data_IF_056414183593
#
_entry.id   IF_056414183593
#
_cell.length_a   1.000
_cell.length_b   1.000
_cell.length_c   1.000
_cell.angle_alpha   90.00
_cell.angle_beta   90.00
_cell.angle_gamma   90.00
#
_symmetry.space_group_name_H-M   'P 1'
#
loop_
_entity.id
_entity.type
_entity.pdbx_description
1 polymer ?
#
# COMPACT_ATOMS: atom_id res chain seq x y z
N UNK A 1 -0.10 21.51 13.18
CA UNK A 1 -0.18 20.81 12.09
C UNK A 1 -0.89 19.43 13.29
N UNK A 2 -1.69 18.87 12.88
CA UNK A 2 -1.93 17.18 13.57
C UNK A 2 -0.53 16.57 13.31
N UNK A 3 -0.35 15.21 14.23
CA UNK A 3 0.00 13.93 14.03
C UNK A 3 -0.70 12.90 12.40
N UNK A 4 -1.86 13.00 12.14
CA UNK A 4 -2.12 12.64 11.33
C UNK A 4 -2.15 12.92 10.04
N UNK A 5 -1.94 14.48 9.85
CA UNK A 5 -1.59 15.56 8.54
C UNK A 5 -0.04 15.28 8.18
N UNK A 6 0.92 15.04 9.20
CA UNK A 6 2.63 14.42 9.16
C UNK A 6 2.63 13.04 8.71
N UNK A 7 1.87 12.49 8.90
CA UNK A 7 1.80 10.72 8.78
C UNK A 7 1.53 10.90 6.82
N UNK A 8 0.45 11.74 6.87
CA UNK A 8 -0.10 11.75 5.43
C UNK A 8 0.53 12.03 4.43
N UNK A 9 1.10 13.77 4.72
CA UNK A 9 2.00 14.56 3.78
C UNK A 9 3.16 13.40 3.43
N UNK A 10 3.91 12.68 4.61
CA UNK A 10 5.15 11.67 4.83
C UNK A 10 4.86 10.36 3.97
N UNK A 11 3.50 9.93 3.59
CA UNK A 11 3.13 9.37 2.89
C UNK A 11 2.96 9.45 1.38
N UNK A 12 2.75 11.03 1.17
CA UNK A 12 2.45 11.00 0.00
C UNK A 12 4.23 11.83 -0.71
N UNK A 13 4.83 11.95 0.24
CA UNK A 13 6.36 12.29 -0.31
C UNK A 13 6.71 10.32 -0.76
N UNK A 14 6.57 9.65 0.47
CA UNK A 14 6.98 8.51 -0.02
C UNK A 14 6.64 7.56 -1.73
N UNK A 15 4.90 7.79 -2.03
CA UNK A 15 4.89 7.50 -3.06
C UNK A 15 5.29 8.37 -4.25
N UNK A 16 5.89 9.44 -3.97
CA UNK A 16 6.52 10.48 -4.85
C UNK A 16 7.90 9.86 -5.07
N UNK A 17 8.31 9.33 -4.52
CA UNK A 17 9.92 8.55 -4.31
C UNK A 17 10.24 7.29 -4.80
N UNK A 18 8.59 6.86 -5.31
CA UNK A 18 8.35 5.24 -5.46
C UNK A 18 8.95 3.96 -4.36
N UNK A 19 8.61 4.51 -2.80
CA UNK A 19 8.89 4.14 -1.65
C UNK A 19 7.85 3.49 -1.17
N UNK A 20 7.81 2.40 -0.36
CA UNK A 20 6.96 1.69 -0.19
C UNK A 20 6.53 2.19 1.32
N UNK A 21 6.12 2.04 2.35
CA UNK A 21 5.44 2.49 4.12
C UNK A 21 4.91 1.39 4.50
N UNK A 22 5.29 1.39 6.00
CA UNK A 22 4.30 0.51 6.71
C UNK A 22 3.53 1.52 7.74
N UNK A 23 2.54 1.53 8.11
CA UNK A 23 1.77 2.27 9.20
C UNK A 23 1.69 1.81 10.73
N UNK A 24 2.20 1.71 11.53
CA UNK A 24 1.83 1.16 12.74
C UNK A 24 1.42 2.30 13.73
N UNK A 25 0.75 1.15 15.26
CA UNK A 25 0.58 2.49 16.15
C UNK A 25 1.06 2.22 17.23
N UNK A 26 2.16 3.15 17.90
CA UNK A 26 2.90 3.77 18.80
C UNK A 26 2.16 4.17 19.79
N UNK A 27 1.99 4.13 21.46
CA UNK A 27 0.62 4.83 22.35
C UNK A 27 -0.35 5.15 21.59
N UNK A 28 -1.30 5.16 20.53
CA UNK A 28 -2.23 5.19 19.98
C UNK A 28 -1.72 6.48 18.89
N UNK A 29 -0.50 6.55 18.75
CA UNK A 29 -0.31 7.67 17.22
C UNK A 29 0.63 6.85 16.73
N UNK A 30 -0.22 7.40 15.09
CA UNK A 30 0.63 6.94 13.78
C UNK A 30 2.04 6.94 13.73
N UNK A 31 2.81 5.98 13.56
CA UNK A 31 4.01 6.33 13.05
C UNK A 31 4.20 5.12 11.78
N UNK A 32 5.13 6.24 10.80
CA UNK A 32 5.36 5.41 8.94
C UNK A 32 6.84 4.73 9.69
N UNK A 33 7.13 4.18 8.91
CA UNK A 33 8.75 3.03 8.97
C UNK A 33 8.91 2.28 7.78
N UNK A 34 9.84 2.02 7.43
CA UNK A 34 9.98 1.33 6.10
C UNK A 34 10.04 0.24 6.04
N UNK A 35 8.95 -0.45 5.13
CA UNK A 35 8.80 -2.21 4.94
C UNK A 35 9.95 -2.55 5.31
N UNK A 36 9.72 -3.95 6.33
CA UNK A 36 10.42 -4.61 6.66
C UNK A 36 10.58 -5.95 5.63
N UNK A 37 11.44 -5.90 4.63
CA UNK A 37 11.53 -6.90 3.42
C UNK A 37 10.68 -6.58 2.14
N UNK A 38 11.30 -6.30 1.19
CA UNK A 38 12.44 -6.97 0.36
C UNK A 38 12.93 -5.99 -0.15
N UNK A 39 13.89 -5.79 0.99
CA UNK A 39 15.06 -5.14 -0.05
C UNK A 39 16.30 -6.45 -0.93
N UNK A 40 15.95 -6.44 -1.95
CA UNK A 40 17.16 -7.43 -2.59
C UNK A 40 18.35 -6.72 -2.35
N UNK A 41 19.16 -7.12 -0.89
CA UNK A 41 20.07 -7.52 -0.46
C UNK A 41 20.81 -5.95 -0.58
N UNK A 42 21.78 -5.85 0.16
CA UNK A 42 22.84 -4.92 0.34
C UNK A 42 23.78 -5.42 -0.58
N UNK A 43 23.52 -5.31 -2.37
CA UNK A 43 23.71 -5.36 -3.19
C UNK A 43 25.26 -4.70 -3.33
N UNK A 44 26.92 -4.56 -3.63
CA UNK A 44 27.55 -4.37 -3.37
C UNK A 44 27.36 -3.16 -4.41
N UNK A 45 27.76 -1.95 -4.71
CA UNK A 45 27.52 -0.96 -5.94
C UNK A 45 28.22 -1.31 -6.99
N UNK A 46 29.68 -2.24 -7.11
CA UNK A 46 30.22 -2.83 -8.02
C UNK A 46 29.82 -4.05 -8.53
N UNK A 47 28.79 -4.93 -8.44
CA UNK A 47 28.37 -6.00 -9.43
C UNK A 47 27.24 -5.70 -10.10
N UNK A 48 26.61 -4.74 -9.74
CA UNK A 48 25.13 -4.45 -11.19
C UNK A 48 25.40 -3.19 -12.29
N UNK A 49 26.61 -3.59 -12.53
CA UNK A 49 26.94 -2.95 -14.00
C UNK A 49 26.00 -3.65 -15.40
N UNK A 50 24.79 -2.44 -15.51
CA UNK A 50 24.21 -3.30 -16.74
C UNK A 50 22.78 -3.40 -16.72
N UNK A 51 21.97 -3.79 -15.58
CA UNK A 51 20.51 -3.33 -15.85
C UNK A 51 20.20 -2.44 -14.85
N UNK A 52 20.18 -1.69 -15.07
CA UNK A 52 19.14 -0.34 -14.17
C UNK A 52 18.08 -0.82 -14.53
N UNK A 53 17.28 -1.62 -13.53
CA UNK A 53 15.67 -2.03 -13.95
C UNK A 53 14.96 -0.54 -13.59
N UNK A 54 14.81 0.02 -14.58
CA UNK A 54 14.04 1.59 -14.16
C UNK A 54 13.00 1.39 -13.65
N UNK A 55 13.14 2.07 -12.39
CA UNK A 55 11.80 2.13 -11.91
C UNK A 55 10.81 2.13 -12.36
N UNK A 56 9.42 1.80 -13.03
CA UNK A 56 8.43 2.35 -13.56
C UNK A 56 7.29 3.29 -12.31
N UNK A 57 7.58 4.78 -12.89
CA UNK A 57 6.89 5.53 -12.03
C UNK A 57 5.69 5.28 -11.86
N UNK A 58 5.10 5.32 -10.86
CA UNK A 58 3.69 5.03 -10.01
C UNK A 58 2.97 6.04 -11.11
N UNK A 59 2.19 5.84 -12.03
CA UNK A 59 0.60 6.69 -12.37
C UNK A 59 -0.29 7.22 -11.10
N UNK A 60 -0.38 8.68 -11.88
CA UNK A 60 -0.85 9.62 -10.89
C UNK A 60 -2.11 8.99 -10.06
N UNK A 61 -3.29 8.29 -10.87
CA UNK A 61 -3.96 7.77 -10.36
C UNK A 61 -4.21 7.03 -9.24
N UNK A 62 -3.03 6.13 -9.73
CA UNK A 62 -2.52 4.99 -8.23
C UNK A 62 -2.08 5.78 -6.91
N UNK A 63 -1.52 6.99 -7.37
CA UNK A 63 -1.26 7.45 -6.43
C UNK A 63 -1.81 7.87 -5.18
N UNK A 64 -2.62 8.68 -5.95
CA UNK A 64 -3.95 9.79 -5.51
C UNK A 64 -4.82 8.61 -4.59
N UNK A 65 -5.27 7.45 -5.66
CA UNK A 65 -5.82 6.10 -4.88
C UNK A 65 -5.45 5.54 -3.63
N UNK A 66 -3.89 5.40 -3.79
CA UNK A 66 -3.44 5.04 -2.33
C UNK A 66 -3.02 6.19 -1.07
N UNK A 67 -3.10 7.23 -1.53
CA UNK A 67 -3.21 8.49 -0.01
C UNK A 67 -4.30 8.30 0.31
N UNK A 68 -5.73 8.40 -0.62
CA UNK A 68 -7.07 8.72 0.12
C UNK A 68 -7.64 7.09 0.94
N UNK A 69 -6.68 5.74 0.38
CA UNK A 69 -7.15 4.47 1.37
C UNK A 69 -6.14 4.90 2.37
N UNK A 70 -4.91 5.52 2.17
CA UNK A 70 -4.38 5.45 3.66
C UNK A 70 -4.66 6.31 4.30
N UNK A 71 -5.41 7.63 3.61
CA UNK A 71 -5.88 8.80 4.65
C UNK A 71 -7.26 8.44 5.31
N UNK A 72 -8.11 7.30 4.68
CA UNK A 72 -8.93 6.54 5.45
C UNK A 72 -8.29 5.38 6.82
N UNK A 73 -7.82 4.86 6.31
CA UNK A 73 -6.92 3.64 7.36
C UNK A 73 -6.57 4.66 8.66
N UNK A 74 -5.66 5.61 8.53
CA UNK A 74 -5.03 6.41 9.22
C UNK A 74 -6.26 7.08 10.19
N UNK A 75 -6.94 7.45 9.44
CA UNK A 75 -8.30 8.30 10.38
C UNK A 75 -9.24 6.99 11.46
N UNK A 76 -9.15 5.53 11.25
CA UNK A 76 -9.54 4.54 11.79
C UNK A 76 -8.81 4.00 12.15
N UNK A 77 -7.42 4.10 12.74
CA UNK A 77 -6.56 3.55 13.76
C UNK A 77 -5.60 2.17 13.10
N UNK A 78 -5.70 2.45 11.75
CA UNK A 78 -5.71 0.72 10.91
C UNK A 78 -4.08 0.63 10.69
N UNK A 79 -4.00 -0.51 11.30
CA UNK A 79 -2.52 -0.75 10.86
C UNK A 79 -2.07 -1.46 9.31
N UNK A 80 -0.93 -0.80 8.39
CA UNK A 80 -0.81 -1.65 7.07
C UNK A 80 0.29 -1.23 6.61
N UNK A 81 0.65 -1.95 5.20
CA UNK A 81 1.88 -1.47 4.82
C UNK A 81 1.63 -1.45 3.15
N UNK A 82 2.28 -0.62 2.27
CA UNK A 82 1.74 -0.64 1.05
C UNK A 82 3.49 -1.35 0.56
N UNK A 83 2.94 -2.06 -0.58
CA UNK A 83 4.43 -2.87 -1.13
C UNK A 83 4.30 -2.01 -3.01
N UNK A 84 5.35 -2.01 -2.90
CA UNK A 84 5.43 -0.96 -4.84
C UNK A 84 5.94 -2.25 -5.78
N UNK A 85 5.37 -2.81 -6.18
CA UNK A 85 6.09 -3.81 -7.43
C UNK A 85 5.87 -2.98 -8.58
N UNK A 86 6.07 -3.62 -9.82
CA UNK A 86 6.39 -2.60 -11.03
C UNK A 86 5.14 -2.60 -11.93
N UNK A 87 4.19 -3.32 -11.15
CA UNK A 87 3.20 -3.39 -11.99
C UNK A 87 1.49 -3.36 -11.22
N UNK A 88 2.31 -3.63 -10.12
CA UNK A 88 1.28 -4.07 -9.14
C UNK A 88 1.26 -3.28 -7.50
N UNK A 89 0.33 -2.33 -6.74
CA UNK A 89 0.51 -1.82 -5.45
C UNK A 89 -0.07 -2.86 -4.59
N UNK A 90 0.59 -3.55 -3.38
CA UNK A 90 -0.01 -3.94 -2.60
C UNK A 90 -0.17 -3.52 -1.46
N UNK A 91 -1.28 -3.09 -0.82
CA UNK A 91 -1.92 -2.60 0.63
C UNK A 91 -2.46 -3.87 1.09
N UNK A 92 -1.35 -4.26 2.05
CA UNK A 92 -1.50 -5.41 3.01
C UNK A 92 -1.49 -5.34 4.89
N UNK A 93 -2.60 -5.99 4.97
CA UNK A 93 -2.85 -5.65 6.49
C UNK A 93 -2.39 -6.73 7.21
N UNK A 94 -2.19 -8.03 7.11
CA UNK A 94 -1.53 -9.26 7.46
C UNK A 94 -1.35 -10.02 6.79
N UNK A 95 -0.62 -11.53 6.74
CA UNK A 95 -0.05 -12.33 6.14
C UNK A 95 -1.92 -12.86 4.72
N UNK A 96 -2.27 -12.90 5.58
CA UNK A 96 -3.93 -13.10 5.07
C UNK A 96 -4.74 -12.31 3.98
N UNK A 97 -4.61 -11.14 4.77
CA UNK A 97 -5.65 -9.99 4.07
C UNK A 97 -4.93 -8.91 3.48
N UNK A 98 -4.57 -8.52 2.51
CA UNK A 98 -4.47 -7.70 1.49
C UNK A 98 -5.04 -7.60 0.17
N UNK A 99 -4.56 -6.16 -0.44
CA UNK A 99 -5.48 -5.71 -1.42
C UNK A 99 -4.39 -5.47 -2.56
N UNK A 100 -4.58 -6.05 -4.38
CA UNK A 100 -3.48 -5.88 -5.06
C UNK A 100 -4.04 -4.89 -6.05
N UNK A 101 -3.73 -3.57 -6.10
CA UNK A 101 -4.44 -2.54 -7.27
C UNK A 101 -3.46 -3.44 -8.26
N UNK A 102 -3.90 -3.14 -9.40
CA UNK A 102 -3.59 -2.87 -11.10
C UNK A 102 -4.07 -2.02 -11.32
N UNK A 103 -3.96 -1.75 -12.67
CA UNK A 103 -4.19 -0.63 -13.35
C UNK A 103 -5.61 -1.15 -13.83
N UNK A 104 -7.12 -0.52 -13.52
CA UNK A 104 -8.14 -1.19 -14.01
C UNK A 104 -8.34 -1.90 -13.17
N UNK A 105 -8.04 -2.79 -12.04
CA UNK A 105 -8.75 -3.96 -11.29
C UNK A 105 -7.65 -3.81 -10.14
N UNK A 106 -8.44 -4.05 -8.73
CA UNK A 106 -8.25 -4.60 -7.58
C UNK A 106 -8.82 -6.32 -7.05
N UNK A 107 -7.73 -6.65 -7.36
CA UNK A 107 -7.64 -8.46 -6.28
C UNK A 107 -7.86 -8.27 -4.51
N UNK A 108 -9.08 -8.78 -3.98
CA UNK A 108 -8.97 -8.51 -1.89
C UNK A 108 -8.37 -9.85 -2.13
N UNK A 109 -7.73 -10.20 -1.23
CA UNK A 109 -7.16 -11.62 -0.59
C UNK A 109 -8.13 -11.14 0.87
N UNK A 110 -8.35 -12.54 1.31
CA UNK A 110 -8.61 -12.57 2.77
C UNK A 110 -9.88 -12.27 3.35
N UNK A 111 -10.92 -11.13 2.76
CA UNK A 111 -11.99 -10.93 2.81
C UNK A 111 -13.57 -11.89 2.27
N UNK A 112 -13.93 -12.27 3.45
CA UNK A 112 -15.09 -12.70 2.95
C UNK A 112 -16.43 -12.24 1.78
N UNK A 113 -16.50 -10.61 2.65
CA UNK A 113 -17.04 -9.68 1.82
C UNK A 113 -16.29 -8.08 1.87
N UNK A 114 -17.24 -7.40 1.16
CA UNK A 114 -16.87 -6.00 1.32
C UNK A 114 -17.50 -4.93 2.59
N UNK A 115 -18.07 -5.87 3.91
CA UNK A 115 -18.43 -5.27 5.10
C UNK A 115 -17.55 -5.24 5.84
N UNK A 116 -16.48 -6.22 5.87
CA UNK A 116 -15.72 -6.90 7.00
C UNK A 116 -14.81 -5.51 6.91
N UNK A 117 -14.32 -5.42 8.29
CA UNK A 117 -13.13 -4.35 8.44
C UNK A 117 -11.91 -4.65 8.60
N UNK A 118 -10.16 -4.65 7.88
CA UNK A 118 -10.79 -2.57 7.83
C UNK A 118 -10.87 -2.50 5.97
N UNK A 119 -11.68 -3.43 5.67
CA UNK A 119 -11.93 -3.42 4.26
C UNK A 119 -13.24 -2.32 3.69
N UNK A 120 -14.08 -2.62 4.54
CA UNK A 120 -15.11 -1.53 4.15
C UNK A 120 -14.83 0.05 4.68
N UNK A 121 -13.82 -0.09 5.01
CA UNK A 121 -13.56 1.65 5.34
C UNK A 121 -12.79 2.19 4.10
N UNK A 122 -12.77 1.53 2.81
CA UNK A 122 -12.24 2.24 1.73
C UNK A 122 -12.35 1.27 0.73
N UNK A 123 -13.80 0.34 1.04
CA UNK A 123 -14.37 -0.48 0.00
C UNK A 123 -15.21 0.46 -1.39
N UNK A 124 -15.36 1.64 -1.08
CA UNK A 124 -16.19 2.50 -1.94
C UNK A 124 -15.37 3.33 -2.91
N UNK A 125 -14.02 3.23 -2.41
CA UNK A 125 -12.89 4.08 -3.05
C UNK A 125 -12.07 3.06 -3.86
N UNK A 126 -12.05 1.96 -3.68
CA UNK A 126 -11.78 0.89 -3.96
C UNK A 126 -12.32 0.24 -5.47
N UNK A 127 -13.78 0.39 -5.22
CA UNK A 127 -15.02 0.07 -6.41
C UNK A 127 -15.13 1.18 -7.47
N UNK A 128 -14.80 2.87 -6.82
CA UNK A 128 -14.75 3.02 -7.85
C UNK A 128 -13.71 3.51 -8.65
N UNK A 129 -12.56 2.87 -8.36
CA UNK A 129 -11.07 2.94 -8.76
C UNK A 129 -10.64 1.65 -10.30
N UNK A 130 -11.75 0.31 -10.03
CA UNK A 130 -11.63 -0.50 -10.94
C UNK A 130 -12.68 -1.78 -10.64
N UNK A 131 -12.81 -2.23 -11.35
CA UNK A 131 -12.81 -3.74 -11.42
C UNK A 131 -12.33 -4.49 -9.94
N UNK A 132 -14.04 -5.09 -9.14
CA UNK A 132 -13.65 -5.56 -7.93
C UNK A 132 -13.05 -7.21 -8.00
N UNK A 133 -12.27 -7.81 -7.91
CA UNK A 133 -12.42 -9.41 -7.59
C UNK A 133 -11.86 -9.79 -6.11
N UNK A 134 -12.90 -10.37 -5.80
CA UNK A 134 -12.35 -11.69 -4.35
C UNK A 134 -11.97 -12.64 -4.65
N UNK A 135 -10.63 -12.81 -3.95
CA UNK A 135 -9.96 -13.95 -4.53
C UNK A 135 -10.31 -15.15 -3.47
N UNK A 136 -10.24 -16.47 -4.12
CA UNK A 136 -10.89 -17.55 -3.14
C UNK A 136 -9.56 -18.44 -2.53
N UNK A 137 -9.41 -18.37 -1.57
CA UNK A 137 -8.89 -19.60 -0.84
C UNK A 137 -8.12 -20.30 -1.37
N UNK A 138 -6.61 -20.43 -1.65
CA UNK A 138 -6.01 -22.16 -2.04
C UNK A 138 -6.81 -22.98 -1.49
N UNK A 139 -7.03 -23.81 -1.98
CA UNK A 139 -7.76 -25.34 -1.48
C UNK A 139 -6.32 -26.51 -0.70
#
# INVERSE_FOLDING_TARGET
MTVKTEIISEIEKRLNENKGFEIVYEDNRPTIRDVKGITKSKISKKEIKGIRRKKTKLKKDIKELILNISRKLVDHGVEFKVLLWPKVVEIRFDLDHFISVYEGEVKIAGFISSEEKPLSYIFDILKNYGKIVFLKPLK
#
